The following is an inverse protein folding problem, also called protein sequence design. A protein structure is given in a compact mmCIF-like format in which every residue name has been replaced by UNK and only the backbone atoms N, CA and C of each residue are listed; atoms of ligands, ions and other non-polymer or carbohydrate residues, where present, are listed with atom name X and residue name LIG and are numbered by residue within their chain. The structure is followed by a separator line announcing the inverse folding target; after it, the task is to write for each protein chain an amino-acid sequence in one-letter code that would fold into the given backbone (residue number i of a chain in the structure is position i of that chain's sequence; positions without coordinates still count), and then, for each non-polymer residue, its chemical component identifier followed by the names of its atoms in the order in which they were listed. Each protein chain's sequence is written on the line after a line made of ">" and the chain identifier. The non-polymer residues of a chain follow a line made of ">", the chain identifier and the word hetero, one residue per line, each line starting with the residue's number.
data_IF_068622637112
#
_entry.id   IF_068622637112
#
_cell.length_a   1.000
_cell.length_b   1.000
_cell.length_c   1.000
_cell.angle_alpha   90.00
_cell.angle_beta   90.00
_cell.angle_gamma   90.00
#
_symmetry.space_group_name_H-M   'P 1'
#
loop_
_entity.id
_entity.type
_entity.pdbx_description
1 polymer ?
#
# COMPACT_ATOMS: atom_id res chain seq x y z
N UNK A 1 -7.54 -15.28 38.84
CA UNK A 1 -7.20 -14.67 37.57
C UNK A 1 -8.84 -14.64 36.92
N UNK A 2 -9.13 -13.35 36.54
CA UNK A 2 -10.14 -12.64 35.45
C UNK A 2 -9.89 -13.11 34.31
N UNK A 3 -10.16 -14.16 33.41
CA UNK A 3 -10.21 -14.41 31.86
C UNK A 3 -10.68 -13.27 31.21
N UNK A 4 -10.20 -12.44 30.61
CA UNK A 4 -10.40 -11.19 29.66
C UNK A 4 -10.41 -12.02 28.04
N UNK A 5 -12.36 -12.13 28.65
CA UNK A 5 -12.64 -12.40 27.01
C UNK A 5 -12.06 -11.79 25.69
N UNK A 6 -10.95 -11.85 25.01
CA UNK A 6 -11.44 -11.86 23.79
C UNK A 6 -12.64 -11.18 23.12
N UNK A 7 -13.26 -10.13 22.91
CA UNK A 7 -14.12 -10.36 21.59
C UNK A 7 -13.50 -10.87 20.46
N UNK A 8 -13.87 -11.44 19.86
CA UNK A 8 -13.86 -11.80 18.37
C UNK A 8 -14.74 -10.64 17.94
N UNK A 9 -14.28 -9.11 17.03
CA UNK A 9 -14.11 -8.59 16.52
C UNK A 9 -15.15 -9.42 15.35
N UNK A 10 -16.42 -9.62 15.03
CA UNK A 10 -16.55 -10.21 13.72
C UNK A 10 -16.12 -10.20 12.70
N UNK A 11 -15.64 -10.45 11.48
CA UNK A 11 -15.20 -10.10 10.39
C UNK A 11 -16.01 -9.41 9.77
N UNK A 12 -16.14 -7.99 10.00
CA UNK A 12 -17.29 -7.19 9.42
C UNK A 12 -17.14 -7.26 7.95
N UNK A 13 -15.78 -7.62 6.93
CA UNK A 13 -15.62 -7.48 5.84
C UNK A 13 -15.23 -8.93 5.62
N UNK A 14 -16.13 -9.25 4.03
CA UNK A 14 -15.63 -10.43 3.33
C UNK A 14 -14.92 -9.66 2.00
N UNK A 15 -13.58 -9.57 2.19
CA UNK A 15 -13.30 -9.92 0.72
C UNK A 15 -12.53 -11.00 -0.17
N UNK A 16 -13.19 -11.13 -1.39
CA UNK A 16 -12.66 -12.12 -2.25
C UNK A 16 -11.85 -11.19 -3.32
N UNK A 17 -10.35 -11.52 -3.33
CA UNK A 17 -9.47 -10.67 -3.64
C UNK A 17 -9.79 -10.96 -5.62
N UNK A 18 -10.44 -12.63 -5.80
CA UNK A 18 -10.22 -12.97 -7.32
C UNK A 18 -10.94 -12.14 -7.95
N UNK A 19 -11.82 -11.07 -7.76
CA UNK A 19 -12.81 -10.43 -8.42
C UNK A 19 -12.63 -9.04 -8.03
N UNK A 20 -11.30 -8.29 -8.71
CA UNK A 20 -11.23 -7.13 -8.90
C UNK A 20 -11.62 -6.71 -10.18
N UNK A 21 -12.86 -5.42 -10.52
CA UNK A 21 -13.63 -5.32 -11.71
C UNK A 21 -15.51 -6.32 -11.47
N UNK A 22 -15.63 -5.58 -12.07
CA UNK A 22 -17.69 -5.69 -12.46
C UNK A 22 -18.64 -5.91 -11.72
N UNK A 23 -19.49 -5.89 -11.94
CA UNK A 23 -20.87 -4.87 -10.96
C UNK A 23 -20.99 -5.46 -9.82
N UNK A 24 -20.94 -7.25 -9.18
CA UNK A 24 -20.62 -7.82 -8.03
C UNK A 24 -19.44 -6.98 -7.19
N UNK A 25 -18.51 -6.62 -7.99
CA UNK A 25 -17.56 -6.23 -6.80
C UNK A 25 -18.03 -4.77 -6.46
N UNK A 26 -18.31 -3.75 -7.06
CA UNK A 26 -18.60 -2.56 -7.15
C UNK A 26 -19.90 -2.51 -6.02
N UNK A 27 -20.56 -3.21 -6.35
CA UNK A 27 -21.53 -3.89 -5.14
C UNK A 27 -21.34 -3.95 -3.51
N UNK A 28 -20.31 -4.49 -3.77
CA UNK A 28 -19.77 -5.06 -2.59
C UNK A 28 -18.28 -4.24 -1.72
N UNK A 29 -18.03 -3.60 -2.13
CA UNK A 29 -17.19 -2.08 -2.35
C UNK A 29 -18.52 -1.21 -1.63
N UNK A 30 -19.57 -0.56 -2.36
CA UNK A 30 -20.24 0.01 -1.74
C UNK A 30 -21.08 -0.22 -0.39
N UNK A 31 -21.04 -1.19 -0.31
CA UNK A 31 -21.56 -1.68 1.38
C UNK A 31 -20.55 -1.96 2.31
N UNK A 32 -19.46 -2.03 1.44
CA UNK A 32 -18.09 -1.86 2.75
C UNK A 32 -17.90 -0.45 3.00
N UNK A 33 -17.75 0.10 2.09
CA UNK A 33 -17.95 1.84 2.66
C UNK A 33 -18.95 2.54 3.20
N UNK A 34 -19.80 2.16 3.11
CA UNK A 34 -21.15 2.65 3.88
C UNK A 34 -20.57 2.21 5.61
N UNK A 35 -20.46 1.18 5.66
CA UNK A 35 -20.17 0.27 6.94
C UNK A 35 -18.70 1.05 7.54
N UNK A 36 -18.15 1.47 6.49
CA UNK A 36 -16.85 2.15 7.17
C UNK A 36 -17.24 3.55 7.26
N UNK A 37 -17.42 4.46 6.91
CA UNK A 37 -17.96 5.92 7.14
C UNK A 37 -18.80 5.82 8.50
N UNK A 38 -19.55 4.87 8.99
CA UNK A 38 -19.73 4.85 10.19
C UNK A 38 -18.96 5.19 11.03
N UNK A 39 -17.78 4.48 10.97
CA UNK A 39 -16.50 3.95 11.88
C UNK A 39 -15.61 5.06 12.07
N UNK A 40 -15.74 5.99 10.56
CA UNK A 40 -14.86 6.94 10.47
C UNK A 40 -15.46 8.40 11.63
N UNK A 41 -17.17 8.25 11.22
CA UNK A 41 -17.36 9.65 11.83
C UNK A 41 -17.32 8.94 13.61
N UNK A 42 -17.74 8.05 13.47
CA UNK A 42 -17.93 7.69 15.34
C UNK A 42 -16.37 7.97 16.33
N UNK A 43 -15.47 7.07 15.58
CA UNK A 43 -14.63 6.98 16.19
C UNK A 43 -13.13 8.05 16.12
N UNK A 44 -12.96 8.44 14.67
CA UNK A 44 -12.07 9.83 14.75
C UNK A 44 -11.98 11.09 15.01
N UNK A 45 -10.56 11.19 15.66
CA UNK A 45 -10.89 12.85 15.69
C UNK A 45 -10.18 13.64 14.81
N UNK A 46 -9.57 14.77 14.58
CA UNK A 46 -9.05 15.49 13.56
C UNK A 46 -7.53 15.46 13.40
N UNK A 47 -6.85 15.19 12.64
CA UNK A 47 -5.10 15.65 12.68
C UNK A 47 -4.88 16.44 12.10
N UNK A 48 -3.85 17.43 12.36
CA UNK A 48 -3.38 18.50 11.94
C UNK A 48 -2.39 18.45 10.70
N UNK A 49 -2.43 17.48 10.56
CA UNK A 49 -1.94 17.01 8.55
C UNK A 49 -2.79 16.46 7.81
N UNK A 50 -4.51 16.41 8.20
CA UNK A 50 -4.82 15.63 6.78
C UNK A 50 -5.14 16.35 6.06
N UNK A 51 -5.98 15.70 4.53
CA UNK A 51 -5.83 16.14 3.50
C UNK A 51 -7.11 16.67 3.34
N UNK A 52 -7.64 18.05 2.90
CA UNK A 52 -9.38 18.38 2.55
C UNK A 52 -9.58 16.91 1.49
N UNK A 53 -10.49 16.45 1.83
CA UNK A 53 -11.61 15.60 1.18
C UNK A 53 -11.31 14.23 0.77
N UNK A 54 -9.93 13.93 1.61
CA UNK A 54 -9.41 12.44 2.02
C UNK A 54 -9.49 11.57 3.25
N UNK A 55 -11.28 11.40 3.61
CA UNK A 55 -11.15 10.76 4.71
C UNK A 55 -10.49 9.39 4.91
N UNK A 56 -9.98 9.01 3.98
CA UNK A 56 -9.55 7.66 4.11
C UNK A 56 -7.64 7.75 4.59
N UNK A 57 -7.39 8.97 4.24
CA UNK A 57 -6.17 9.46 4.89
C UNK A 57 -5.85 9.74 5.93
N UNK A 58 -7.39 10.03 6.24
CA UNK A 58 -7.37 10.48 7.88
C UNK A 58 -7.21 9.39 8.81
N UNK A 59 -8.25 8.34 8.24
CA UNK A 59 -8.37 7.24 9.09
C UNK A 59 -6.82 6.52 9.00
N UNK A 60 -6.07 6.39 7.73
CA UNK A 60 -4.93 6.10 8.43
C UNK A 60 -3.68 6.37 8.39
N UNK A 61 -4.14 8.11 9.11
CA UNK A 61 -3.06 8.89 9.78
C UNK A 61 -3.27 8.90 11.21
N UNK A 62 -4.70 8.03 11.62
CA UNK A 62 -4.85 7.76 13.09
C UNK A 62 -4.75 6.61 13.35
N UNK A 63 -5.16 5.51 12.43
CA UNK A 63 -5.07 4.07 12.52
C UNK A 63 -3.47 3.33 12.31
N UNK A 64 -2.32 3.84 11.41
CA UNK A 64 -1.27 3.36 11.24
C UNK A 64 -0.03 4.53 12.00
N UNK A 65 0.86 3.94 12.53
CA UNK A 65 1.79 4.82 12.99
C UNK A 65 2.74 4.95 12.09
N UNK A 66 3.54 3.58 11.23
CA UNK A 66 4.17 3.93 10.11
C UNK A 66 3.55 4.71 9.22
N UNK A 67 2.01 4.67 8.77
CA UNK A 67 1.72 5.92 7.81
C UNK A 67 1.40 7.37 8.71
N UNK A 68 1.50 7.77 9.79
CA UNK A 68 1.88 8.42 10.54
C UNK A 68 3.20 8.71 10.47
N UNK A 69 3.83 8.17 10.64
CA UNK A 69 5.45 8.14 10.81
C UNK A 69 5.98 9.16 9.50
N UNK A 70 5.58 8.41 8.32
CA UNK A 70 5.52 8.31 6.63
C UNK A 70 5.59 9.97 6.53
N UNK A 71 3.81 10.38 6.90
CA UNK A 71 3.47 11.73 6.63
C UNK A 71 4.62 12.81 7.36
N UNK A 72 4.70 12.53 8.77
CA UNK A 72 5.34 13.24 9.48
C UNK A 72 7.32 13.67 8.87
N UNK A 73 7.51 12.45 8.47
CA UNK A 73 9.00 12.63 7.70
C UNK A 73 9.14 13.10 6.33
N UNK A 74 7.98 12.57 5.57
CA UNK A 74 8.16 13.67 3.87
C UNK A 74 7.70 15.02 4.46
N UNK A 75 6.86 15.43 5.31
CA UNK A 75 7.11 16.88 5.98
C UNK A 75 8.21 17.56 6.26
N UNK A 76 8.57 16.67 7.01
CA UNK A 76 10.58 17.03 8.30
C UNK A 76 11.36 17.36 6.60
N UNK A 77 11.01 17.05 5.75
CA UNK A 77 11.91 16.73 4.56
C UNK A 77 11.62 18.18 3.48
N UNK A 78 10.67 18.92 3.99
CA UNK A 78 10.15 19.69 3.25
C UNK A 78 9.08 19.25 2.21
N UNK A 79 8.54 17.92 2.17
CA UNK A 79 7.26 17.93 1.23
C UNK A 79 6.11 18.86 1.55
N UNK A 80 5.49 18.74 0.30
CA UNK A 80 4.47 19.81 0.24
C UNK A 80 3.32 18.48 -0.57
N UNK A 81 2.28 19.11 -0.32
CA UNK A 81 0.82 18.30 -0.77
C UNK A 81 0.08 19.64 -1.98
N UNK A 82 0.01 18.86 -3.29
CA UNK A 82 -0.97 20.15 -3.97
C UNK A 82 -2.50 19.61 -4.40
N UNK A 83 -3.28 20.12 -4.26
CA UNK A 83 -4.99 19.30 -4.81
C UNK A 83 -4.98 19.85 -5.77
N UNK A 84 -5.08 18.38 -6.72
CA UNK A 84 -5.54 18.07 -8.17
C UNK A 84 -5.90 17.28 -8.78
N UNK A 85 -6.40 17.36 -9.87
CA UNK A 85 -7.14 15.84 -10.25
C UNK A 85 -6.35 15.67 -11.64
N UNK A 86 -5.62 14.08 -10.64
CA UNK A 86 -5.08 13.12 -11.41
C UNK A 86 -5.71 11.76 -11.40
N UNK A 87 -5.36 11.27 -12.43
CA UNK A 87 -6.19 9.64 -12.88
C UNK A 87 -4.62 8.87 -12.04
N UNK A 88 -4.65 7.56 -11.45
CA UNK A 88 -3.60 6.97 -10.91
C UNK A 88 -2.66 7.02 -12.34
N UNK A 89 -2.95 6.54 -13.26
CA UNK A 89 -2.51 5.85 -14.37
C UNK A 89 -0.70 7.63 -15.17
N UNK A 90 -1.54 8.77 -14.42
CA UNK A 90 -0.74 10.03 -14.93
C UNK A 90 0.13 10.47 -13.54
N UNK A 91 -0.30 9.72 -12.41
CA UNK A 91 0.59 9.72 -10.87
C UNK A 91 2.35 8.50 -10.92
N UNK A 92 1.66 7.35 -11.51
CA UNK A 92 2.54 6.54 -11.72
C UNK A 92 3.90 6.63 -12.90
N UNK A 93 3.37 7.70 -13.84
CA UNK A 93 4.27 7.75 -14.91
C UNK A 93 4.92 9.44 -15.24
N UNK A 94 4.38 10.38 -14.30
CA UNK A 94 4.88 11.68 -14.29
C UNK A 94 6.15 11.85 -14.26
N UNK A 95 7.21 12.70 -13.89
CA UNK A 95 8.20 13.17 -14.08
C UNK A 95 8.21 14.02 -12.73
N UNK A 96 6.83 14.34 -11.89
CA UNK A 96 6.22 14.75 -11.13
C UNK A 96 6.82 13.69 -9.53
N UNK A 97 7.00 12.33 -10.21
CA UNK A 97 7.68 11.22 -8.77
C UNK A 97 9.03 12.32 -8.32
N UNK A 98 9.68 12.74 -9.20
CA UNK A 98 11.27 12.96 -8.31
C UNK A 98 11.16 14.91 -7.68
N UNK A 99 10.01 15.50 -7.79
CA UNK A 99 9.71 16.29 -7.15
C UNK A 99 9.14 15.87 -5.71
N UNK A 100 9.97 16.99 -4.60
CA UNK A 100 8.91 17.12 -3.12
C UNK A 100 7.69 16.77 -2.98
N UNK A 101 6.79 17.18 -3.88
CA UNK A 101 5.44 17.86 -4.03
C UNK A 101 4.73 16.16 -4.35
N UNK A 102 3.75 16.08 -3.78
CA UNK A 102 2.62 15.17 -3.98
C UNK A 102 1.36 15.51 -4.53
N UNK A 103 0.94 15.28 -5.71
CA UNK A 103 -0.41 15.47 -6.10
C UNK A 103 -1.72 14.90 -5.78
N UNK A 104 -2.62 15.34 -5.44
CA UNK A 104 -3.67 14.18 -4.84
C UNK A 104 -5.25 14.76 -5.37
N UNK A 105 -6.05 13.56 -6.05
CA UNK A 105 -7.31 13.99 -6.08
C UNK A 105 -8.35 14.20 -4.89
N UNK A 106 -9.03 15.36 -4.72
CA UNK A 106 -9.79 14.99 -3.75
C UNK A 106 -11.04 14.90 -3.51
N UNK A 107 -10.91 13.50 -3.78
CA UNK A 107 -12.19 13.14 -4.34
C UNK A 107 -12.87 11.72 -3.48
N UNK A 108 -11.92 11.72 -2.33
CA UNK A 108 -13.05 10.35 -1.98
C UNK A 108 -14.15 10.86 -0.97
N UNK A 109 -14.51 11.63 -0.42
CA UNK A 109 -16.09 12.64 -0.53
C UNK A 109 -16.97 12.04 -1.51
N UNK A 110 -16.55 12.02 -2.38
CA UNK A 110 -17.33 12.10 -3.89
C UNK A 110 -17.17 10.23 -4.00
N UNK A 111 -16.22 9.61 -3.22
CA UNK A 111 -16.06 7.62 -3.22
C UNK A 111 -17.45 7.62 -2.68
N UNK A 112 -17.37 7.99 -1.27
CA UNK A 112 -18.49 7.85 -0.31
C UNK A 112 -19.46 8.16 -0.58
N UNK A 113 -19.91 9.11 -1.41
CA UNK A 113 -20.91 9.69 -1.77
C UNK A 113 -21.88 8.68 -2.71
N UNK A 114 -21.15 8.37 -4.08
CA UNK A 114 -21.25 7.28 -4.93
C UNK A 114 -21.45 6.25 -4.64
N UNK A 115 -21.18 5.69 -3.11
CA UNK A 115 -21.25 4.36 -2.19
C UNK A 115 -22.44 4.20 -1.74
N UNK A 116 -23.41 5.57 -1.78
CA UNK A 116 -24.98 5.61 -1.18
C UNK A 116 -25.71 6.04 -2.31
N UNK A 117 -25.39 6.51 -3.30
CA UNK A 117 -26.34 7.34 -3.94
C UNK A 117 -25.81 6.84 -5.73
N UNK A 118 -24.92 6.83 -5.78
CA UNK A 118 -24.75 6.65 -7.45
C UNK A 118 -23.57 5.62 -7.36
N UNK A 119 -23.85 4.08 -7.29
CA UNK A 119 -22.60 2.91 -7.26
C UNK A 119 -22.30 2.89 -8.75
N UNK A 120 -22.86 3.31 -9.86
CA UNK A 120 -22.38 3.15 -11.20
C UNK A 120 -21.45 4.50 -11.19
N UNK A 121 -21.01 5.65 -10.61
CA UNK A 121 -20.01 6.59 -10.75
C UNK A 121 -19.20 5.94 -9.74
N UNK A 122 -18.98 4.75 -9.17
CA UNK A 122 -17.71 4.28 -7.80
C UNK A 122 -16.62 3.55 -8.60
N UNK A 123 -16.96 3.18 -9.63
CA UNK A 123 -15.98 2.58 -10.49
C UNK A 123 -15.27 3.09 -11.29
N UNK A 124 -15.58 4.77 -11.62
CA UNK A 124 -15.02 5.81 -12.41
C UNK A 124 -13.80 6.27 -11.14
N UNK A 125 -14.84 6.92 -10.24
CA UNK A 125 -13.96 7.58 -9.20
C UNK A 125 -13.17 6.84 -8.39
N UNK A 126 -12.84 4.99 -8.42
CA UNK A 126 -12.00 4.43 -7.74
C UNK A 126 -10.60 4.53 -8.70
N UNK A 127 -11.06 5.12 -9.67
CA UNK A 127 -9.94 5.38 -10.56
C UNK A 127 -9.10 6.51 -10.60
N UNK A 128 -9.46 7.65 -9.72
CA UNK A 128 -8.91 8.55 -9.25
C UNK A 128 -8.08 9.07 -8.51
N UNK A 129 -7.86 7.54 -7.71
CA UNK A 129 -7.16 7.86 -6.31
C UNK A 129 -5.45 7.75 -6.60
N UNK A 130 -5.13 8.10 -5.59
CA UNK A 130 -3.57 8.20 -5.56
C UNK A 130 -3.07 7.74 -4.40
N UNK A 131 -2.44 6.79 -4.08
CA UNK A 131 -1.82 5.86 -2.97
C UNK A 131 -0.24 6.84 -2.90
N UNK A 132 -1.20 7.65 -1.36
CA UNK A 132 -0.30 8.99 -0.84
C UNK A 132 0.74 8.34 -0.04
N UNK A 133 0.57 7.24 0.72
CA UNK A 133 1.83 6.35 1.13
C UNK A 133 2.80 5.88 0.28
N UNK A 134 2.45 5.17 -0.69
CA UNK A 134 3.46 5.09 -1.84
C UNK A 134 4.32 6.08 -2.14
N UNK A 135 3.83 7.15 -2.44
CA UNK A 135 4.34 8.58 -3.23
C UNK A 135 5.04 8.93 -2.05
N UNK A 136 4.58 8.95 -0.71
CA UNK A 136 5.62 9.66 0.30
C UNK A 136 6.71 8.74 0.72
N UNK A 137 6.92 7.62 0.73
CA UNK A 137 7.88 6.46 1.00
C UNK A 137 9.06 6.94 -0.44
N UNK A 138 8.40 6.94 -1.74
CA UNK A 138 9.38 7.30 -2.49
C UNK A 138 10.09 8.60 -2.12
N UNK A 139 9.14 9.75 -1.86
CA UNK A 139 10.15 10.99 -1.81
C UNK A 139 11.10 10.92 -0.72
N UNK A 140 10.41 10.09 0.68
CA UNK A 140 11.40 10.34 1.70
C UNK A 140 12.71 9.57 1.39
N UNK A 141 12.31 8.24 0.71
CA UNK A 141 14.10 7.52 0.04
C UNK A 141 14.80 7.74 -1.08
N UNK A 142 13.89 9.51 -1.84
CA UNK A 142 14.49 10.20 -2.31
C UNK A 142 16.23 11.17 -1.70
N UNK A 143 15.10 11.25 -0.78
CA UNK A 143 16.43 12.05 0.52
C UNK A 143 17.33 11.42 1.14
N UNK A 144 16.82 10.31 1.68
CA UNK A 144 17.69 9.19 2.37
C UNK A 144 19.03 8.48 0.99
N UNK A 145 18.09 8.07 0.44
CA UNK A 145 18.85 7.07 -0.51
C UNK A 145 20.13 8.20 -0.97
N UNK A 146 21.32 7.89 -1.55
CA UNK A 146 22.10 8.81 -2.77
C UNK A 146 22.26 7.95 -3.91
N UNK A 147 21.79 8.52 -4.95
CA UNK A 147 21.81 8.04 -6.50
C UNK A 147 23.32 7.78 -7.12
N UNK A 148 23.31 7.26 -7.49
CA UNK A 148 24.38 6.21 -7.64
C UNK A 148 25.49 7.12 -8.47
N UNK A 149 26.67 7.39 -8.69
CA UNK A 149 27.41 8.82 -9.17
C UNK A 149 27.45 8.17 -10.77
N UNK A 150 27.77 6.99 -10.96
CA UNK A 150 27.20 6.43 -12.17
C UNK A 150 25.90 6.07 -12.47
N UNK A 151 25.86 6.14 -13.67
CA UNK A 151 24.44 6.47 -13.82
C UNK A 151 24.29 5.47 -15.57
N UNK A 152 25.18 4.28 -15.51
CA UNK A 152 24.71 3.17 -16.85
C UNK A 152 23.22 3.08 -16.63
N UNK A 153 22.73 3.22 -17.57
CA UNK A 153 21.09 2.45 -17.40
C UNK A 153 20.77 1.19 -16.90
N UNK A 154 21.65 0.01 -16.65
CA UNK A 154 21.75 -0.71 -15.54
C UNK A 154 21.72 -1.17 -14.15
N UNK A 155 22.61 0.23 -13.88
CA UNK A 155 23.12 0.58 -12.59
C UNK A 155 21.76 1.41 -11.97
N UNK A 156 21.15 2.27 -12.76
CA UNK A 156 19.81 3.27 -12.58
C UNK A 156 18.91 2.47 -12.51
N UNK A 157 18.24 0.93 -13.16
CA UNK A 157 17.54 0.36 -13.39
C UNK A 157 17.08 -0.33 -12.00
N UNK A 158 18.27 -0.56 -11.68
CA UNK A 158 18.54 -1.83 -10.51
C UNK A 158 18.83 -0.84 -8.81
N UNK A 159 18.86 0.69 -8.80
CA UNK A 159 18.66 0.62 -8.06
C UNK A 159 16.95 1.41 -7.96
N UNK A 160 16.47 2.11 -8.87
CA UNK A 160 14.84 1.84 -8.81
C UNK A 160 14.22 0.76 -8.57
N UNK A 161 14.61 -0.36 -8.80
CA UNK A 161 13.86 -1.65 -8.70
C UNK A 161 13.89 -1.87 -7.00
N UNK A 162 15.25 -1.53 -6.52
CA UNK A 162 15.76 -1.49 -5.46
C UNK A 162 14.83 -0.60 -4.11
N UNK A 163 14.60 0.34 -4.43
CA UNK A 163 13.69 1.65 -4.02
C UNK A 163 12.42 1.03 -4.33
N UNK A 164 11.55 0.92 -5.40
CA UNK A 164 10.60 -0.04 -5.74
C UNK A 164 10.31 -1.06 -4.94
N UNK A 165 11.32 -1.90 -4.29
CA UNK A 165 10.89 -3.12 -3.60
C UNK A 165 10.86 -2.96 -2.13
N UNK A 166 11.65 -1.43 -1.86
CA UNK A 166 11.37 -0.95 -0.32
C UNK A 166 10.59 -0.23 -0.35
N UNK A 167 9.39 0.48 -1.13
CA UNK A 167 8.04 0.86 -0.96
C UNK A 167 6.72 -0.10 -0.76
N UNK A 168 7.29 -1.20 -2.12
CA UNK A 168 6.08 -2.30 -1.71
C UNK A 168 6.39 -3.18 -0.16
N UNK A 169 7.48 -3.30 -0.03
CA UNK A 169 7.49 -3.89 1.36
C UNK A 169 6.95 -2.61 2.44
N UNK A 170 6.77 -1.36 2.18
CA UNK A 170 6.47 -0.14 3.22
C UNK A 170 4.89 -0.31 3.45
N UNK A 171 4.47 -0.51 2.14
CA UNK A 171 2.92 -0.78 2.02
C UNK A 171 2.67 -2.30 2.58
N UNK A 172 3.35 -3.37 2.26
CA UNK A 172 2.88 -4.29 2.87
C UNK A 172 2.87 -4.04 4.04
N UNK A 173 3.89 -2.93 5.28
CA UNK A 173 3.74 -3.12 6.58
C UNK A 173 2.59 -2.17 7.03
N UNK A 174 2.35 -1.29 6.51
CA UNK A 174 1.42 -0.34 6.73
C UNK A 174 0.00 -1.37 6.04
N UNK A 175 -0.15 -1.95 5.68
CA UNK A 175 -0.92 -2.89 5.28
C UNK A 175 -1.48 -3.60 6.49
N UNK A 176 -0.56 -4.53 7.24
CA UNK A 176 -0.46 -5.25 8.02
C UNK A 176 -0.79 -4.41 9.06
N UNK A 177 -0.28 -3.02 9.60
CA UNK A 177 -0.91 -2.23 10.80
C UNK A 177 -2.08 -1.71 10.74
N UNK A 178 -2.54 -1.62 9.79
CA UNK A 178 -4.31 -1.50 9.61
C UNK A 178 -4.78 -2.90 9.95
N UNK A 179 -4.53 -3.86 9.40
CA UNK A 179 -5.63 -4.91 9.27
C UNK A 179 -6.54 -5.65 8.29
N UNK A 180 -6.27 -6.57 8.20
CA UNK A 180 -7.06 -7.64 6.85
C UNK A 180 -8.34 -6.53 6.75
N UNK A 181 -9.24 -5.99 7.50
CA UNK A 181 -10.15 -5.40 6.88
C UNK A 181 -10.07 -4.31 6.30
N UNK A 182 -9.22 -2.92 7.16
CA UNK A 182 -9.51 -2.09 6.46
C UNK A 182 -8.43 -1.69 5.85
N UNK A 183 -7.40 -2.48 5.60
CA UNK A 183 -6.08 -2.67 4.42
C UNK A 183 -7.15 -2.94 3.32
N UNK A 184 -8.21 -4.05 3.00
CA UNK A 184 -8.53 -4.35 1.77
C UNK A 184 -9.59 -3.35 1.37
N UNK A 185 -10.15 -2.10 2.28
CA UNK A 185 -10.87 -1.07 1.83
C UNK A 185 -9.75 -0.15 0.83
N UNK A 186 -8.96 0.36 1.54
CA UNK A 186 -8.25 1.34 0.74
C UNK A 186 -7.64 0.52 -0.35
N UNK A 187 -6.66 -0.63 -0.22
CA UNK A 187 -6.20 -1.67 -1.63
C UNK A 187 -7.54 -1.16 -2.94
N UNK A 188 -8.63 -1.70 -2.06
CA UNK A 188 -9.97 -1.61 -2.86
C UNK A 188 -10.56 -0.49 -4.07
N UNK A 189 -9.99 0.67 -3.34
CA UNK A 189 -9.83 2.29 -3.65
C UNK A 189 -8.59 3.01 -4.36
N UNK A 190 -7.99 1.56 -4.65
CA UNK A 190 -6.55 2.51 -4.68
C UNK A 190 -5.48 3.58 -3.82
N UNK A 191 -5.80 3.54 -2.64
CA UNK A 191 -5.36 4.15 -1.66
C UNK A 191 -4.29 3.54 -1.33
N UNK A 192 -4.18 2.26 -1.07
CA UNK A 192 -3.72 1.55 -0.64
C UNK A 192 -2.55 0.90 -1.65
N UNK A 193 -1.29 0.05 -1.56
CA UNK A 193 -0.76 -0.49 -3.17
C UNK A 193 -0.94 -1.84 -2.67
N UNK A 194 -0.98 -2.52 -1.27
CA UNK A 194 -0.70 -3.70 -1.08
C UNK A 194 -1.65 -3.50 0.62
N UNK A 195 -2.70 -4.57 0.06
CA UNK A 195 -3.47 -4.77 1.60
C UNK A 195 -3.73 -5.03 2.79
N UNK A 196 -1.76 -5.75 2.94
CA UNK A 196 -1.96 -6.28 4.27
C UNK A 196 -2.04 -8.17 4.24
N UNK A 197 -2.09 -8.51 4.95
CA UNK A 197 -2.11 -9.86 5.40
C UNK A 197 -2.68 -10.26 6.89
N UNK A 198 -3.15 -11.57 6.86
CA UNK A 198 -3.39 -12.33 8.02
C UNK A 198 -1.63 -13.34 8.11
N UNK A 199 -1.19 -12.39 8.38
CA UNK A 199 0.25 -12.75 8.67
C UNK A 199 0.46 -14.21 9.57
N UNK A 200 1.03 -14.96 9.74
CA UNK A 200 1.59 -15.71 11.33
C UNK A 200 1.85 -14.40 12.31
N UNK A 201 1.80 -15.23 13.69
CA UNK A 201 1.62 -14.42 14.53
C UNK A 201 3.57 -14.50 14.86
N UNK A 202 4.22 -13.77 14.71
CA UNK A 202 5.43 -13.70 14.67
C UNK A 202 6.18 -12.38 15.71
N UNK A 203 7.59 -12.83 15.97
CA UNK A 203 8.08 -12.39 17.18
C UNK A 203 8.45 -11.09 16.22
N UNK A 204 9.49 -10.01 16.95
CA UNK A 204 9.99 -9.21 16.79
C UNK A 204 10.95 -8.96 15.27
N UNK A 205 12.01 -10.50 15.69
CA UNK A 205 13.00 -10.64 15.28
C UNK A 205 12.19 -11.14 13.79
N UNK A 206 11.63 -12.22 13.85
CA UNK A 206 11.28 -12.93 12.96
C UNK A 206 10.05 -12.27 12.39
N UNK A 207 9.32 -11.12 12.59
CA UNK A 207 8.59 -10.25 11.45
C UNK A 207 9.80 -9.09 10.78
N UNK A 208 10.95 -8.70 11.27
CA UNK A 208 11.19 -8.36 10.58
C UNK A 208 12.43 -9.37 9.43
N UNK A 209 12.64 -10.56 10.17
CA UNK A 209 13.15 -11.76 8.77
C UNK A 209 12.00 -11.15 7.86
N UNK A 210 11.13 -11.85 7.85
CA UNK A 210 9.31 -11.77 7.01
C UNK A 210 9.64 -10.72 6.10
N UNK A 211 9.88 -9.56 6.42
CA UNK A 211 10.02 -8.32 5.87
C UNK A 211 11.42 -8.11 4.98
N UNK A 212 12.16 -8.43 5.08
CA UNK A 212 13.68 -8.88 4.78
C UNK A 212 13.50 -9.69 3.13
N UNK A 213 12.72 -10.91 4.15
CA UNK A 213 12.39 -11.50 2.87
C UNK A 213 11.46 -11.16 1.56
N UNK A 214 10.28 -10.63 1.91
CA UNK A 214 9.36 -9.82 1.22
C UNK A 214 10.44 -8.72 -0.10
N UNK A 215 10.86 -7.66 1.01
CA UNK A 215 11.98 -6.70 -0.18
C UNK A 215 13.23 -7.75 -0.82
N UNK A 216 13.77 -8.55 -0.75
CA UNK A 216 14.59 -9.10 -1.67
C UNK A 216 13.82 -9.99 -2.61
N UNK A 217 13.01 -10.71 -2.42
CA UNK A 217 11.69 -11.53 -3.20
C UNK A 217 11.43 -10.75 -4.46
N UNK A 218 10.51 -9.78 -3.44
CA UNK A 218 10.28 -8.65 -4.64
C UNK A 218 10.99 -7.41 -5.63
N UNK A 219 12.50 -7.43 -5.28
CA UNK A 219 13.71 -7.18 -5.60
C UNK A 219 14.02 -7.98 -7.01
N UNK A 220 14.53 -9.15 -6.36
CA UNK A 220 14.43 -9.94 -7.41
C UNK A 220 12.83 -10.42 -8.56
N UNK A 221 11.95 -10.11 -8.08
CA UNK A 221 10.73 -10.23 -8.99
C UNK A 221 10.97 -9.09 -10.07
N UNK A 222 11.33 -8.00 -9.78
CA UNK A 222 11.29 -6.67 -10.50
C UNK A 222 12.74 -6.73 -11.42
N UNK A 223 13.48 -7.34 -10.86
CA UNK A 223 14.65 -7.44 -11.67
C UNK A 223 14.58 -8.77 -12.88
N UNK A 224 13.50 -9.17 -13.15
CA UNK A 224 13.17 -10.50 -14.14
C UNK A 224 13.59 -12.06 -13.44
N UNK A 225 13.95 -11.76 -12.12
CA UNK A 225 14.18 -13.29 -12.14
C UNK A 225 12.91 -14.44 -12.05
N UNK A 226 12.71 -15.55 -12.81
CA UNK A 226 11.54 -16.41 -12.21
C UNK A 226 11.38 -16.44 -11.15
N UNK A 227 9.82 -16.88 -10.78
CA UNK A 227 9.75 -17.12 -9.73
C UNK A 227 9.52 -18.08 -9.20
N UNK A 228 9.83 -19.29 -9.78
CA UNK A 228 10.19 -20.70 -9.00
C UNK A 228 11.95 -20.56 -8.62
N UNK A 229 12.81 -20.04 -9.70
CA UNK A 229 14.22 -19.56 -8.64
C UNK A 229 14.16 -18.74 -7.71
N UNK A 230 13.11 -17.56 -7.56
CA UNK A 230 13.47 -16.69 -6.41
C UNK A 230 12.74 -17.45 -4.80
N UNK A 231 11.39 -18.61 -5.50
CA UNK A 231 10.90 -19.62 -4.60
C UNK A 231 12.32 -20.26 -3.62
N UNK A 232 13.05 -21.02 -4.68
CA UNK A 232 14.24 -21.71 -4.40
C UNK A 232 15.21 -21.45 -3.63
N UNK A 233 15.31 -20.20 -3.91
CA UNK A 233 16.40 -19.13 -3.31
C UNK A 233 16.02 -18.94 -1.93
N UNK A 234 14.53 -18.47 -1.90
CA UNK A 234 13.85 -17.51 -0.25
C UNK A 234 13.85 -18.85 0.35
N UNK A 235 13.43 -20.43 -0.07
CA UNK A 235 12.67 -21.52 0.54
C UNK A 235 14.77 -22.01 1.51
N UNK A 236 15.58 -21.38 0.67
CA UNK A 236 17.00 -22.14 1.04
C UNK A 236 18.49 -21.27 1.64
N UNK A 237 17.36 -19.68 1.59
CA UNK A 237 18.27 -18.51 2.08
C UNK A 237 17.70 -18.81 3.79
N UNK A 238 19.09 -18.97 4.57
CA UNK A 238 19.29 -19.00 6.15
C UNK A 238 18.67 -17.91 6.76
N UNK A 239 17.74 -17.87 7.54
CA UNK A 239 17.33 -16.84 8.06
C UNK A 239 16.25 -16.95 9.33
N UNK A 240 16.11 -16.63 10.17
CA UNK A 240 15.54 -17.10 11.13
C UNK A 240 14.18 -16.74 11.10
N UNK A 241 13.18 -17.72 10.62
CA UNK A 241 11.47 -17.85 10.25
C UNK A 241 11.20 -18.76 10.08
N UNK A 242 9.82 -19.28 10.38
CA UNK A 242 9.22 -20.31 10.42
C UNK A 242 8.82 -20.71 8.85
N UNK A 243 9.26 -21.92 8.70
CA UNK A 243 8.62 -22.22 7.26
C UNK A 243 7.47 -21.43 6.76
N UNK A 244 5.89 -21.66 7.32
CA UNK A 244 4.72 -21.24 7.30
C UNK A 244 4.94 -19.77 6.70
N UNK A 245 5.85 -18.53 7.56
CA UNK A 245 5.63 -17.38 7.28
C UNK A 245 6.72 -17.05 6.22
N UNK A 246 7.51 -17.86 5.76
CA UNK A 246 8.56 -17.60 4.91
C UNK A 246 7.88 -17.99 3.31
N UNK A 247 7.09 -19.31 3.44
CA UNK A 247 6.22 -19.83 2.42
C UNK A 247 4.90 -18.40 1.90
N UNK A 248 5.02 -17.82 3.29
CA UNK A 248 3.73 -16.82 2.98
C UNK A 248 4.32 -15.47 2.41
N UNK A 249 5.45 -15.05 3.00
CA UNK A 249 6.33 -13.77 2.36
C UNK A 249 6.76 -14.26 0.69
N UNK A 250 6.88 -15.58 0.43
CA UNK A 250 7.10 -15.57 -1.10
C UNK A 250 6.14 -15.40 -1.56
N UNK A 251 4.97 -16.20 -1.24
CA UNK A 251 3.31 -15.64 -1.87
C UNK A 251 3.07 -14.58 -2.28
N UNK A 252 3.07 -13.61 -1.29
CA UNK A 252 3.41 -12.09 -1.34
C UNK A 252 3.85 -11.56 -2.25
N UNK A 253 5.12 -11.51 -1.91
CA UNK A 253 6.07 -10.96 -2.91
C UNK A 253 5.91 -11.04 -4.26
N UNK A 254 5.02 -12.44 -5.23
CA UNK A 254 5.16 -12.68 -6.28
C UNK A 254 3.64 -12.47 -6.73
N UNK A 255 3.21 -12.11 -6.05
CA UNK A 255 1.41 -11.14 -6.42
C UNK A 255 1.63 -10.30 -6.56
N UNK A 256 3.13 -9.48 -6.80
CA UNK A 256 3.01 -8.96 -7.94
C UNK A 256 2.06 -8.55 -8.91
N UNK A 257 1.10 -7.62 -9.53
CA UNK A 257 0.63 -7.79 -10.74
C UNK A 257 1.54 -7.75 -11.88
N UNK A 258 1.70 -8.88 -12.60
CA UNK A 258 2.36 -8.69 -13.61
C UNK A 258 2.00 -6.95 -14.98
N UNK A 259 1.23 -6.74 -14.88
CA UNK A 259 0.53 -5.30 -15.35
C UNK A 259 1.67 -4.67 -14.45
N UNK A 260 1.44 -4.77 -13.07
CA UNK A 260 2.16 -3.28 -12.56
C UNK A 260 3.63 -3.50 -12.58
N UNK A 261 4.27 -5.01 -12.85
CA UNK A 261 5.56 -4.95 -13.19
C UNK A 261 5.90 -4.53 -14.27
N UNK A 262 4.86 -4.61 -15.26
CA UNK A 262 5.14 -3.85 -16.76
C UNK A 262 4.57 -2.84 -16.82
N UNK A 263 4.05 -2.31 -16.37
CA UNK A 263 3.94 -1.05 -15.77
C UNK A 263 4.99 0.06 -15.37
N UNK A 264 5.12 -0.31 -13.91
CA UNK A 264 6.48 0.25 -13.49
C UNK A 264 8.05 -0.10 -14.10
N UNK A 265 7.75 -1.08 -14.89
CA UNK A 265 9.14 -1.41 -15.49
C UNK A 265 9.08 -1.37 -16.98
N UNK A 266 8.52 -0.73 -17.54
CA UNK A 266 8.51 -0.58 -19.33
C UNK A 266 9.61 0.02 -19.77
N UNK A 267 10.85 0.42 -18.97
CA UNK A 267 11.49 1.96 -18.86
C UNK A 267 11.05 3.06 -18.38
N UNK A 268 11.52 3.46 -16.89
CA UNK A 268 12.41 4.94 -16.90
C UNK A 268 13.24 4.83 -17.67
#
# INVERSE_FOLDING_TARGET
>A
MKKTRTRKTPSLFRIEYSQLGGKKHFETLARNLKRFEKHIDDELGHSPVELPGQPLDSFHLQSSRLYLFSRQTFLQFGGTFHASLLSSERSLRSSALLSNEISYTPHEDEVFWAARENPAALETLSRLSTSLFHEQNHRILWHLLKVPAKLDRKTVRKFFNFVESLVVTLDMMGGDELGTAQSAIGYQLGVLYDPGTDRPKLNYRERMNYYHLCLRATYLHLEGADQKSIRQWGESTPMDLVASARTHALDRSLRLDDTFVDRTNPLW
#
